data_IF_909244678570
#
_entry.id   IF_909244678570
#
_cell.length_a   1.000
_cell.length_b   1.000
_cell.length_c   1.000
_cell.angle_alpha   90.00
_cell.angle_beta   90.00
_cell.angle_gamma   90.00
#
_symmetry.space_group_name_H-M   'P 1'
#
loop_
_entity.id
_entity.type
_entity.pdbx_description
1 polymer ?
#
# COMPACT_ATOMS: atom_id res chain seq x y z
N UNK A 1 1.19 12.76 -17.81
CA UNK A 1 1.23 11.29 -17.47
C UNK A 1 1.43 10.68 -16.31
N UNK A 2 0.80 10.20 -15.40
CA UNK A 2 0.90 9.39 -14.45
C UNK A 2 2.30 8.23 -14.76
N UNK A 3 2.74 8.28 -13.68
CA UNK A 3 3.90 7.71 -13.64
C UNK A 3 3.38 5.75 -13.93
N UNK A 4 4.06 5.06 -14.26
CA UNK A 4 3.60 3.47 -14.04
C UNK A 4 3.62 3.33 -12.69
N UNK A 5 2.44 2.81 -12.18
CA UNK A 5 2.35 2.38 -10.65
C UNK A 5 1.99 3.35 -9.52
N UNK A 6 1.89 5.11 -10.26
CA UNK A 6 1.05 5.67 -9.95
C UNK A 6 0.09 6.33 -10.52
N UNK A 7 -1.26 5.80 -9.74
CA UNK A 7 -2.27 5.54 -10.29
C UNK A 7 -3.38 4.07 -9.55
N UNK A 8 -2.69 3.21 -9.22
CA UNK A 8 -2.82 1.82 -9.35
C UNK A 8 -3.74 1.18 -8.05
N UNK A 9 -4.02 2.37 -7.20
CA UNK A 9 -5.19 2.28 -5.94
C UNK A 9 -5.64 3.50 -6.10
N UNK A 10 -7.00 3.33 -5.05
CA UNK A 10 -7.81 4.23 -4.71
C UNK A 10 -7.73 5.70 -4.03
N UNK A 11 -5.97 5.72 -3.82
CA UNK A 11 -5.67 6.88 -3.57
C UNK A 11 -5.04 8.05 -4.65
N UNK A 12 -5.13 7.46 -5.84
CA UNK A 12 -5.04 7.87 -7.18
C UNK A 12 -6.49 8.87 -7.58
N UNK A 13 -7.67 8.29 -7.66
CA UNK A 13 -8.78 8.52 -7.75
C UNK A 13 -9.03 10.18 -7.13
N UNK A 14 -8.68 10.05 -5.61
CA UNK A 14 -8.40 10.99 -4.69
C UNK A 14 -7.72 12.13 -5.45
N UNK A 15 -6.80 11.84 -5.18
CA UNK A 15 -5.58 12.91 -6.14
C UNK A 15 -5.97 14.07 -7.25
N UNK A 16 -7.20 13.07 -8.28
CA UNK A 16 -7.71 13.44 -9.51
C UNK A 16 -8.56 14.89 -9.30
N UNK A 17 -9.44 14.82 -7.79
CA UNK A 17 -10.08 15.84 -6.83
C UNK A 17 -9.32 16.62 -6.28
N UNK A 18 -7.84 16.56 -6.60
CA UNK A 18 -7.23 17.43 -5.59
C UNK A 18 -7.34 17.14 -4.14
N UNK A 19 -7.88 15.97 -3.50
CA UNK A 19 -7.87 15.62 -2.06
C UNK A 19 -6.65 14.57 -1.99
N UNK A 20 -5.64 15.36 -0.74
CA UNK A 20 -4.38 14.74 -0.73
C UNK A 20 -4.49 13.41 0.02
N UNK A 21 -3.99 12.24 -0.85
CA UNK A 21 -4.23 10.87 -0.18
C UNK A 21 -2.64 10.17 -0.55
N UNK A 22 -2.58 9.45 -0.02
CA UNK A 22 -1.59 8.03 0.30
C UNK A 22 -1.98 6.95 0.03
N UNK A 23 -1.23 5.99 -0.22
CA UNK A 23 -0.88 4.35 -0.35
C UNK A 23 -0.18 3.84 0.74
N UNK A 24 -0.19 3.26 1.18
CA UNK A 24 0.86 2.06 1.77
C UNK A 24 0.53 0.48 1.37
N UNK A 25 1.84 0.09 1.11
CA UNK A 25 1.83 -1.42 0.44
C UNK A 25 3.12 -1.69 0.82
N UNK A 26 2.50 -3.11 1.15
CA UNK A 26 4.02 -4.45 1.37
C UNK A 26 4.82 -5.14 0.17
N UNK A 27 4.48 -4.51 -0.51
CA UNK A 27 4.72 -5.02 -1.91
C UNK A 27 5.82 -4.47 -2.65
N UNK A 28 6.99 -4.71 -3.44
CA UNK A 28 8.10 -4.12 -4.17
C UNK A 28 7.06 -3.69 -5.04
N UNK A 29 7.78 -2.37 -6.09
CA UNK A 29 6.99 -1.72 -7.47
C UNK A 29 8.43 -1.65 -8.22
N UNK A 30 9.46 -2.60 -8.04
CA UNK A 30 10.81 -2.88 -8.76
C UNK A 30 10.39 -4.07 -9.40
N UNK A 31 9.84 -3.43 -10.52
CA UNK A 31 9.75 -5.04 -11.74
C UNK A 31 10.62 -6.19 -11.91
N UNK A 32 11.92 -5.57 -11.53
CA UNK A 32 12.49 -6.94 -11.73
C UNK A 32 12.67 -8.03 -10.32
N UNK A 33 12.21 -7.46 -8.96
CA UNK A 33 11.99 -8.26 -8.00
C UNK A 33 10.71 -9.38 -8.60
N UNK A 34 9.43 -9.32 -9.28
CA UNK A 34 8.56 -9.49 -9.55
C UNK A 34 8.29 -11.13 -10.38
N UNK A 35 9.41 -11.50 -10.39
CA UNK A 35 10.03 -12.79 -10.33
C UNK A 35 10.18 -13.70 -9.33
N UNK A 36 10.56 -12.83 -8.21
CA UNK A 36 10.91 -13.60 -6.56
C UNK A 36 9.29 -13.85 -5.94
N UNK A 37 9.15 -14.75 -6.49
CA UNK A 37 7.87 -15.30 -5.75
C UNK A 37 7.10 -14.55 -5.10
N UNK A 38 6.42 -13.58 -5.81
CA UNK A 38 5.15 -12.60 -5.85
C UNK A 38 4.41 -13.56 -6.00
N UNK A 39 3.50 -13.48 -4.89
CA UNK A 39 2.08 -14.30 -4.74
C UNK A 39 0.81 -13.12 -5.57
N UNK A 40 0.75 -11.95 -5.61
CA UNK A 40 0.24 -10.63 -5.92
C UNK A 40 -0.95 -11.50 -7.03
N UNK A 41 -1.81 -11.45 -7.33
CA UNK A 41 -2.57 -11.93 -8.67
C UNK A 41 -2.54 -13.54 -9.16
N UNK A 42 -2.37 -14.20 -8.05
CA UNK A 42 -1.91 -15.85 -8.05
C UNK A 42 -3.26 -16.46 -6.98
N UNK A 43 -3.04 -17.72 -7.39
CA UNK A 43 -3.96 -18.63 -6.18
C UNK A 43 -3.49 -18.56 -5.25
N UNK A 44 -2.01 -18.50 -5.20
CA UNK A 44 -1.12 -18.55 -3.91
C UNK A 44 -1.23 -17.58 -2.99
N UNK A 45 -2.02 -16.65 -3.48
CA UNK A 45 -2.50 -15.23 -2.56
C UNK A 45 -3.11 -15.86 -1.34
N UNK A 46 -3.01 -16.47 -0.17
CA UNK A 46 -3.19 -17.03 0.48
C UNK A 46 -2.26 -16.66 2.34
N UNK A 47 -2.89 -16.70 3.05
CA UNK A 47 -2.85 -16.12 4.63
C UNK A 47 -1.35 -16.94 4.94
N UNK A 48 -0.81 -18.23 4.44
CA UNK A 48 0.98 -18.42 4.45
C UNK A 48 1.81 -17.95 4.12
N UNK A 49 1.57 -17.00 3.28
CA UNK A 49 2.42 -16.03 2.42
C UNK A 49 2.57 -15.06 3.49
N UNK A 50 1.87 -14.49 4.18
CA UNK A 50 1.62 -13.33 5.45
C UNK A 50 2.32 -13.25 6.53
N UNK A 51 3.71 -12.47 6.79
CA UNK A 51 3.92 -11.71 7.86
C UNK A 51 3.44 -11.55 8.84
N UNK A 52 2.94 -11.82 9.70
CA UNK A 52 1.97 -10.86 10.85
C UNK A 52 2.71 -10.09 11.19
N UNK A 53 3.86 -9.57 11.82
CA UNK A 53 4.54 -8.62 11.70
C UNK A 53 4.52 -7.23 10.99
N UNK A 54 4.41 -8.04 9.69
CA UNK A 54 3.78 -6.41 8.60
C UNK A 54 2.80 -6.38 8.96
N UNK A 55 1.54 -6.73 8.90
CA UNK A 55 0.43 -6.78 9.29
C UNK A 55 0.31 -5.57 10.68
N UNK A 56 0.91 -6.33 11.54
CA UNK A 56 0.97 -5.46 13.03
C UNK A 56 1.53 -3.76 12.52
N UNK A 57 2.71 -3.93 11.81
CA UNK A 57 3.60 -2.84 11.70
C UNK A 57 3.06 -1.97 10.67
N UNK A 58 2.04 -2.48 9.41
CA UNK A 58 1.04 -1.67 8.62
C UNK A 58 -0.19 -0.77 9.62
N UNK A 59 -0.51 -1.32 10.12
CA UNK A 59 -1.44 -1.04 11.68
C UNK A 59 -1.54 0.24 12.33
N UNK A 60 0.13 -0.21 12.87
CA UNK A 60 0.46 0.69 13.76
C UNK A 60 1.01 2.48 13.41
N UNK A 61 1.24 2.07 12.16
CA UNK A 61 1.81 2.89 11.15
C UNK A 61 0.45 3.85 10.68
N UNK A 62 -0.75 3.20 10.47
CA UNK A 62 -1.97 3.63 9.81
C UNK A 62 -2.31 4.38 10.86
N UNK A 63 -2.49 3.38 12.39
CA UNK A 63 -3.27 4.56 13.78
C UNK A 63 -2.10 5.03 13.77
N UNK A 64 -1.33 5.87 13.88
CA UNK A 64 -0.42 6.94 14.78
C UNK A 64 -0.52 7.77 13.43
N UNK A 65 -0.30 7.42 12.29
CA UNK A 65 -0.51 8.47 11.18
C UNK A 65 -2.31 9.18 11.34
N UNK A 66 -3.33 8.90 11.58
CA UNK A 66 -4.27 8.88 11.74
C UNK A 66 -4.38 9.93 12.95
N UNK A 67 -4.03 9.23 14.19
CA UNK A 67 -4.02 10.02 15.53
C UNK A 67 -3.46 11.49 15.36
N UNK A 68 -1.85 11.22 14.34
CA UNK A 68 -1.28 12.69 14.28
C UNK A 68 -2.46 13.79 13.77
N UNK A 69 -3.01 13.46 12.51
CA UNK A 69 -3.75 14.11 11.55
C UNK A 69 -4.77 14.69 12.22
N UNK A 70 -5.89 13.98 13.37
CA UNK A 70 -6.70 14.07 14.17
C UNK A 70 -5.90 15.39 15.05
N UNK A 71 -4.92 15.28 15.46
CA UNK A 71 -4.24 16.18 16.85
C UNK A 71 -4.35 17.56 16.00
N UNK A 72 -4.04 17.94 14.70
CA UNK A 72 -3.42 18.93 13.77
C UNK A 72 -5.06 19.75 13.32
N UNK A 73 -5.97 18.98 13.65
CA UNK A 73 -7.17 19.68 13.36
C UNK A 73 -7.90 20.57 14.23
#
# INVERSE_FOLDING_TARGET
SMPFGAGSTDAAEFGKIGVEATNMAAISFDISKFSEGLVYHTPNDLTNYIEPEVVEAALKIARDYILKKDSES
#
